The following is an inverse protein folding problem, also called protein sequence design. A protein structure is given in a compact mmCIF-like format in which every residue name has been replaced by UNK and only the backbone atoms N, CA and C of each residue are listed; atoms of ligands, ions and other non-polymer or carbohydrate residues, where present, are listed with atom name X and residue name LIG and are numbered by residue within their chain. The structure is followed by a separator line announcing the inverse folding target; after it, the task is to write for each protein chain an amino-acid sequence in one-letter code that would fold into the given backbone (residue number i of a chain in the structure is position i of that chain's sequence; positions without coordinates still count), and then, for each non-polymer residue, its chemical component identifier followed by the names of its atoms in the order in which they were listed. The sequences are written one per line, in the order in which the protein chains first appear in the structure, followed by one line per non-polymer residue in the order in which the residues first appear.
data_IF_462587621722
#
_entry.id   IF_462587621722
#
_cell.length_a   1.000
_cell.length_b   1.000
_cell.length_c   1.000
_cell.angle_alpha   90.00
_cell.angle_beta   90.00
_cell.angle_gamma   90.00
#
_symmetry.space_group_name_H-M   'P 1'
#
loop_
_entity.id
_entity.type
_entity.pdbx_description
1 polymer ?
#
# COMPACT_ATOMS: atom_id res chain seq x y z
N UNK A 1 -11.13 -15.00 -0.79
CA UNK A 1 -10.69 -14.76 -2.05
C UNK A 1 -9.51 -14.29 -0.75
N UNK A 2 -8.11 -14.96 -0.90
CA UNK A 2 -7.17 -15.02 0.35
C UNK A 2 -5.94 -14.80 -0.16
N UNK A 3 -5.12 -14.58 0.80
CA UNK A 3 -3.38 -15.04 0.31
C UNK A 3 -2.79 -16.30 -0.50
N UNK A 4 -2.38 -15.83 -1.49
CA UNK A 4 -2.13 -17.22 -2.57
C UNK A 4 -0.48 -16.99 -2.14
N UNK A 5 0.15 -17.89 -2.61
CA UNK A 5 1.60 -18.22 -2.49
C UNK A 5 2.08 -17.21 -3.16
N UNK A 6 2.04 -16.54 -4.49
CA UNK A 6 3.03 -15.73 -5.06
C UNK A 6 2.18 -14.27 -4.68
N UNK A 7 1.73 -14.22 -3.56
CA UNK A 7 1.43 -12.59 -2.38
C UNK A 7 2.09 -12.35 -1.60
N UNK A 8 2.79 -13.50 -1.22
CA UNK A 8 3.03 -14.09 0.06
C UNK A 8 4.32 -13.75 0.11
N UNK A 9 4.72 -12.36 0.56
CA UNK A 9 6.03 -12.03 1.14
C UNK A 9 6.55 -13.16 1.85
N UNK A 10 8.16 -13.61 1.75
CA UNK A 10 8.61 -14.09 2.34
C UNK A 10 9.32 -13.52 4.09
N UNK A 11 9.65 -14.18 5.13
CA UNK A 11 10.29 -13.71 6.17
C UNK A 11 11.20 -12.80 5.99
N UNK A 12 11.89 -13.13 4.99
CA UNK A 12 13.27 -12.38 4.10
C UNK A 12 13.02 -11.16 3.81
N UNK A 13 11.79 -10.90 3.16
CA UNK A 13 11.35 -10.21 2.56
C UNK A 13 10.71 -8.67 3.28
N UNK A 14 10.40 -9.63 4.58
CA UNK A 14 10.08 -8.41 5.83
C UNK A 14 11.14 -7.99 6.62
N UNK A 15 12.13 -8.81 6.43
CA UNK A 15 13.46 -8.61 7.04
C UNK A 15 14.40 -7.46 6.04
N UNK A 16 13.89 -7.41 4.69
CA UNK A 16 14.35 -6.65 3.76
C UNK A 16 13.92 -6.06 2.81
N UNK A 17 12.60 -5.23 3.56
CA UNK A 17 11.52 -4.41 2.85
C UNK A 17 12.16 -3.67 1.46
N UNK A 18 11.66 -3.65 0.54
CA UNK A 18 12.39 -2.64 -0.65
C UNK A 18 11.82 -1.22 -0.47
N UNK A 19 10.45 -0.82 0.22
CA UNK A 19 9.86 0.25 0.29
C UNK A 19 10.83 0.59 1.39
N UNK A 20 11.24 0.39 2.43
CA UNK A 20 12.01 0.73 3.62
C UNK A 20 13.60 1.01 3.26
N UNK A 21 14.34 0.06 2.33
CA UNK A 21 15.26 0.06 1.80
C UNK A 21 15.69 1.43 1.21
N UNK A 22 14.44 2.04 -0.09
CA UNK A 22 14.50 2.86 -1.39
C UNK A 22 14.37 4.57 -0.51
N UNK A 23 13.32 3.45 0.66
CA UNK A 23 12.69 5.18 1.23
C UNK A 23 14.05 6.29 2.13
N UNK A 24 14.61 4.49 2.88
CA UNK A 24 15.62 4.85 4.19
C UNK A 24 16.86 5.42 3.31
N UNK A 25 17.44 5.35 1.82
CA UNK A 25 18.63 5.69 1.06
C UNK A 25 18.12 7.15 0.30
N UNK A 26 17.51 7.48 0.59
CA UNK A 26 16.43 8.55 -0.27
C UNK A 26 16.94 9.71 -0.10
N UNK A 27 17.42 10.76 -0.35
CA UNK A 27 17.92 12.24 0.74
C UNK A 27 17.08 13.26 -0.09
N UNK A 28 15.81 13.07 -0.74
CA UNK A 28 14.75 14.00 -0.61
C UNK A 28 13.76 13.94 0.51
N UNK A 29 13.65 13.40 1.23
CA UNK A 29 12.66 12.82 2.17
C UNK A 29 13.02 12.12 3.68
N UNK A 30 12.31 12.45 4.63
CA UNK A 30 12.63 12.19 5.97
C UNK A 30 11.79 10.77 5.93
N UNK A 31 12.60 9.42 6.41
CA UNK A 31 11.72 8.55 6.95
C UNK A 31 10.92 8.43 8.02
N UNK A 32 9.42 8.81 8.29
CA UNK A 32 9.34 9.24 9.39
C UNK A 32 9.22 8.71 10.43
N UNK A 33 8.53 7.02 9.64
CA UNK A 33 7.82 5.73 10.68
C UNK A 33 7.28 4.67 9.97
N UNK A 34 7.06 3.34 10.53
CA UNK A 34 6.57 2.30 10.11
C UNK A 34 5.13 2.50 10.69
N UNK A 35 3.91 2.37 10.12
CA UNK A 35 3.11 1.87 10.23
C UNK A 35 2.12 0.28 10.50
N UNK A 36 2.37 -0.80 10.91
CA UNK A 36 0.92 -2.04 10.91
C UNK A 36 -0.05 -2.16 11.33
N UNK A 37 -0.80 -1.76 9.85
CA UNK A 37 -2.12 -2.04 9.95
C UNK A 37 -2.84 -3.61 10.37
N UNK A 38 -3.80 -3.55 11.18
CA UNK A 38 -4.41 -5.52 11.24
C UNK A 38 -5.28 -5.34 10.02
N UNK A 39 -5.05 -6.50 9.63
CA UNK A 39 -6.49 -6.87 8.73
C UNK A 39 -7.82 -7.97 8.81
N UNK A 40 -8.38 -6.96 9.96
CA UNK A 40 -9.55 -7.60 10.41
C UNK A 40 -11.15 -8.45 9.88
N UNK A 41 -11.22 -9.16 10.16
CA UNK A 41 -12.19 -9.75 9.21
C UNK A 41 -13.81 -9.40 9.25
N UNK A 42 -14.44 -8.71 10.58
CA UNK A 42 -15.53 -7.84 10.79
C UNK A 42 -15.04 -6.77 9.75
N UNK A 43 -16.33 -6.44 9.12
CA UNK A 43 -16.54 -5.07 8.67
C UNK A 43 -16.67 -3.77 9.77
N UNK A 44 -16.97 -3.66 10.81
CA UNK A 44 -16.65 -3.07 11.74
C UNK A 44 -15.68 -2.59 12.06
N UNK A 45 -15.02 -3.54 12.52
CA UNK A 45 -13.16 -3.54 12.76
C UNK A 45 -12.35 -2.86 11.40
N UNK A 46 -12.52 -3.49 10.18
CA UNK A 46 -12.51 -2.98 8.50
C UNK A 46 -12.21 -1.59 8.70
N UNK A 47 -13.45 -0.44 8.69
CA UNK A 47 -13.90 0.47 9.16
C UNK A 47 -12.43 1.18 10.31
N UNK A 48 -12.92 0.64 11.43
CA UNK A 48 -12.11 1.53 13.04
C UNK A 48 -10.41 1.10 12.44
N UNK A 49 -10.00 -0.02 11.73
CA UNK A 49 -8.49 0.32 11.82
C UNK A 49 -8.57 1.12 11.02
N UNK A 50 -8.73 1.68 9.45
CA UNK A 50 -8.32 2.61 8.89
C UNK A 50 -8.70 4.00 9.52
N UNK A 51 -9.68 3.97 10.45
CA UNK A 51 -9.27 5.40 10.77
C UNK A 51 -8.65 6.01 12.03
N UNK A 52 -8.00 4.54 12.28
CA UNK A 52 -7.22 4.49 13.43
C UNK A 52 -5.97 5.11 12.80
N UNK A 53 -5.47 4.32 11.91
CA UNK A 53 -4.36 4.27 11.21
C UNK A 53 -4.13 5.64 10.50
N UNK A 54 -5.22 6.52 9.82
CA UNK A 54 -5.19 7.39 9.49
C UNK A 54 -5.22 8.88 10.84
N UNK A 55 -5.70 8.51 12.07
CA UNK A 55 -5.86 9.47 12.79
C UNK A 55 -3.95 9.44 13.22
N UNK A 56 -3.22 8.34 13.81
CA UNK A 56 -2.10 8.56 13.98
C UNK A 56 -1.18 9.07 12.81
N UNK A 57 -1.30 9.10 11.40
CA UNK A 57 -0.37 9.42 10.88
C UNK A 57 -0.90 10.96 10.71
N UNK A 58 -2.02 12.04 10.85
CA UNK A 58 -2.33 13.07 10.89
C UNK A 58 -1.23 13.58 12.25
N UNK A 59 -1.65 12.76 13.10
CA UNK A 59 -0.88 13.45 14.07
C UNK A 59 0.55 13.51 14.49
N UNK A 60 0.85 12.46 13.81
CA UNK A 60 2.32 12.51 13.41
C UNK A 60 2.57 13.41 12.22
N UNK A 61 1.62 14.60 11.93
CA UNK A 61 1.93 15.57 10.72
C UNK A 61 2.32 15.03 9.52
N UNK A 62 2.26 13.66 8.95
CA UNK A 62 2.99 13.07 7.78
C UNK A 62 2.77 13.65 6.58
N UNK A 63 3.61 14.18 6.05
CA UNK A 63 3.13 14.62 4.73
C UNK A 63 3.19 14.13 3.29
N UNK A 64 3.49 13.23 3.08
CA UNK A 64 2.83 11.83 2.56
C UNK A 64 3.09 10.46 3.02
N UNK A 65 2.38 9.21 2.65
CA UNK A 65 1.96 7.46 2.79
C UNK A 65 2.51 6.91 1.22
N UNK A 66 2.89 5.67 1.90
CA UNK A 66 3.01 4.59 0.89
C UNK A 66 2.36 3.18 1.96
N UNK A 67 0.68 3.69 1.38
CA UNK A 67 0.25 2.03 2.16
C UNK A 67 0.67 0.61 1.06
N UNK A 68 0.82 -0.23 1.51
CA UNK A 68 1.31 -1.35 0.97
C UNK A 68 -0.40 -2.24 1.85
N UNK A 69 -0.82 -2.92 0.84
CA UNK A 69 -1.12 -4.59 1.04
C UNK A 69 -0.91 -5.64 0.97
N UNK A 70 -0.54 -6.54 1.64
CA UNK A 70 -0.59 -7.85 0.89
C UNK A 70 -1.90 -8.64 1.13
N UNK A 71 -1.85 -9.42 -0.58
CA UNK A 71 -3.37 -10.75 -0.86
C UNK A 71 -4.19 -9.71 -1.47
N UNK A 72 -5.56 -10.29 -2.02
CA UNK A 72 -5.86 -9.76 -2.76
C UNK A 72 -7.63 -10.21 -2.18
N UNK A 73 -8.74 -9.31 -2.09
CA UNK A 73 -9.91 -9.50 -1.91
C UNK A 73 -10.48 -8.93 -0.78
N UNK A 74 -11.07 -10.10 0.21
CA UNK A 74 -11.45 -9.27 1.49
C UNK A 74 -10.55 -8.73 2.15
N UNK A 75 -9.71 -8.45 1.95
CA UNK A 75 -8.53 -7.23 2.66
C UNK A 75 -8.12 -6.13 2.05
N UNK A 76 -8.90 -6.20 0.94
CA UNK A 76 -8.58 -4.87 0.14
C UNK A 76 -9.67 -4.11 0.82
N UNK A 77 -10.70 -4.13 1.32
CA UNK A 77 -11.86 -3.62 1.90
C UNK A 77 -11.40 -2.25 2.98
N UNK A 78 -10.66 -2.96 4.12
CA UNK A 78 -9.69 -2.42 4.93
C UNK A 78 -9.01 -1.47 4.09
N UNK A 79 -8.10 -2.11 3.64
CA UNK A 79 -7.23 -1.65 2.53
C UNK A 79 -7.47 -0.09 1.41
N UNK A 80 -9.27 0.21 1.56
CA UNK A 80 -9.40 0.74 0.25
C UNK A 80 -10.44 1.97 2.10
N UNK A 81 -10.80 1.12 2.64
CA UNK A 81 -11.01 2.13 3.66
C UNK A 81 -10.14 3.01 4.35
N UNK A 82 -8.61 2.40 4.20
CA UNK A 82 -7.91 3.21 4.96
C UNK A 82 -7.32 3.98 3.82
N UNK A 83 -7.34 4.05 2.67
CA UNK A 83 -6.99 5.47 1.76
C UNK A 83 -8.23 6.05 1.66
N UNK A 84 -9.38 5.90 2.03
CA UNK A 84 -10.27 6.66 2.04
C UNK A 84 -9.78 7.45 3.49
N UNK A 85 -9.59 7.37 4.17
CA UNK A 85 -9.36 7.84 5.18
C UNK A 85 -8.55 8.93 5.81
N UNK A 86 -7.14 8.30 5.36
CA UNK A 86 -6.36 8.94 5.08
C UNK A 86 -6.19 10.21 3.60
N UNK A 87 -6.83 9.92 2.62
CA UNK A 87 -7.25 10.94 1.73
C UNK A 87 -8.07 12.06 2.55
N UNK A 88 -9.31 11.76 2.81
CA UNK A 88 -10.60 12.81 4.04
C UNK A 88 -9.77 13.93 4.39
N UNK A 89 -8.22 13.09 5.53
CA UNK A 89 -7.31 14.15 6.15
C UNK A 89 -6.17 14.87 4.87
N UNK A 90 -6.42 15.04 3.74
CA UNK A 90 -5.62 15.56 2.88
C UNK A 90 -4.09 15.61 2.62
N UNK A 91 -3.92 13.77 3.09
CA UNK A 91 -2.12 13.05 3.07
C UNK A 91 -2.40 12.41 1.52
N UNK A 92 -1.36 13.35 1.16
CA UNK A 92 -0.98 12.63 -0.43
C UNK A 92 -0.96 10.86 -0.06
N UNK A 93 -1.42 10.20 -0.49
CA UNK A 93 -0.90 8.18 -0.39
C UNK A 93 -0.69 7.96 -1.58
N UNK A 94 -0.16 7.23 -1.97
CA UNK A 94 0.45 6.01 -2.44
C UNK A 94 -0.04 4.78 -2.32
N UNK A 95 -0.56 4.07 -3.16
CA UNK A 95 -0.55 2.15 -2.95
C UNK A 95 0.07 1.54 -3.54
N UNK A 96 0.54 0.57 -2.78
CA UNK A 96 1.12 -0.65 -3.43
C UNK A 96 0.35 -2.14 -3.36
N UNK A 97 -0.09 -2.85 -4.43
CA UNK A 97 -0.79 -4.06 -3.93
C UNK A 97 -0.75 -4.81 -5.00
N UNK A 98 -0.71 -5.92 -5.12
CA UNK A 98 -1.61 -6.68 -6.16
C UNK A 98 -3.01 -6.38 -6.59
N UNK A 99 -2.86 -6.13 -8.05
CA UNK A 99 -3.81 -5.87 -8.51
C UNK A 99 -4.18 -6.66 -10.07
N UNK A 100 -3.15 -7.09 -10.81
CA UNK A 100 -3.35 -7.89 -12.18
C UNK A 100 -4.16 -7.51 -12.82
N UNK A 101 -4.57 -8.28 -14.08
CA UNK A 101 -5.55 -8.29 -14.73
C UNK A 101 -7.29 -8.49 -14.00
N UNK A 102 -7.19 -9.63 -13.30
CA UNK A 102 -8.17 -10.39 -12.61
C UNK A 102 -9.17 -10.18 -11.64
N UNK A 103 -8.04 -9.07 -11.17
CA UNK A 103 -8.32 -8.75 -9.81
C UNK A 103 -8.99 -7.34 -9.46
N UNK A 104 -10.26 -7.20 -9.90
CA UNK A 104 -10.63 -5.91 -9.81
C UNK A 104 -10.73 -5.59 -7.90
N UNK A 105 -10.61 -4.43 -7.82
CA UNK A 105 -11.12 -3.89 -6.18
C UNK A 105 -12.43 -4.21 -5.66
N UNK A 106 -12.76 -4.87 -5.03
CA UNK A 106 -14.10 -5.18 -4.50
C UNK A 106 -14.75 -3.77 -3.97
N UNK A 107 -14.13 -3.18 -3.66
CA UNK A 107 -14.70 -1.35 -3.03
C UNK A 107 -13.26 -0.98 -3.47
N UNK A 108 -13.66 0.48 -4.27
CA UNK A 108 -13.15 1.63 -4.66
C UNK A 108 -13.49 2.92 -3.97
N UNK A 109 -12.31 3.75 -3.87
CA UNK A 109 -13.08 5.34 -3.93
C UNK A 109 -12.20 6.19 -4.40
N UNK A 110 -12.82 7.68 -4.30
CA UNK A 110 -11.88 8.57 -5.00
C UNK A 110 -10.24 8.57 -5.02
N UNK A 111 -9.83 8.29 -3.52
CA UNK A 111 -8.64 8.68 -3.38
C UNK A 111 -7.85 7.97 -3.59
N UNK A 112 -7.91 6.34 -3.84
CA UNK A 112 -7.50 5.43 -4.65
C UNK A 112 -6.85 5.68 -6.40
N UNK A 113 -6.45 6.89 -6.76
CA UNK A 113 -6.29 7.20 -7.64
C UNK A 113 -4.99 7.28 -8.05
N UNK A 114 -4.08 6.54 -7.54
CA UNK A 114 -2.35 6.42 -7.42
C UNK A 114 -2.20 4.98 -6.81
N UNK A 115 -2.08 3.83 -7.89
CA UNK A 115 -1.64 2.64 -7.43
C UNK A 115 -0.39 1.73 -8.08
N UNK A 116 0.52 1.66 -7.74
CA UNK A 116 1.55 0.56 -8.24
C UNK A 116 1.05 -0.80 -7.95
N UNK A 117 0.84 -1.41 -9.01
CA UNK A 117 0.81 -3.17 -8.62
C UNK A 117 1.97 -3.45 -8.91
N UNK A 118 2.21 -4.68 -8.29
CA UNK A 118 3.02 -5.20 -7.87
C UNK A 118 3.26 -6.66 -8.55
N UNK A 119 2.17 -6.93 -9.57
CA UNK A 119 2.15 -8.11 -10.41
C UNK A 119 3.20 -8.09 -11.59
N UNK A 120 3.99 -9.25 -11.19
CA UNK A 120 4.85 -9.86 -12.75
C UNK A 120 4.50 -10.98 -13.17
N UNK A 121 3.60 -11.57 -12.92
CA UNK A 121 3.39 -11.86 -13.84
C UNK A 121 2.87 -11.92 -15.10
N UNK A 122 3.49 -13.03 -16.15
CA UNK A 122 2.65 -12.96 -17.64
C UNK A 122 1.45 -12.59 -18.07
N UNK A 123 0.54 -13.49 -17.09
CA UNK A 123 -1.02 -13.87 -17.21
C UNK A 123 -1.67 -12.25 -16.35
N UNK A 124 -0.89 -11.76 -15.68
CA UNK A 124 -1.76 -10.82 -14.62
C UNK A 124 -2.74 -11.48 -13.53
N UNK A 125 -2.04 -12.81 -13.01
CA UNK A 125 -2.91 -13.14 -12.42
C UNK A 125 -2.48 -13.14 -11.10
N UNK A 126 -2.74 -14.36 -10.11
CA UNK A 126 -2.16 -14.93 -8.62
C UNK A 126 -2.01 -16.21 -9.35
N UNK A 127 -0.71 -16.60 -8.76
CA UNK A 127 -0.25 -17.99 -9.17
C UNK A 127 0.57 -18.59 -8.12
N UNK A 128 0.49 -19.91 -7.96
CA UNK A 128 1.93 -21.17 -7.20
C UNK A 128 3.13 -20.76 -6.83
N UNK A 129 3.51 -19.37 -7.19
CA UNK A 129 5.08 -19.32 -7.47
C UNK A 129 5.13 -18.37 -6.59
N UNK A 130 5.83 -19.05 -5.10
CA UNK A 130 6.14 -17.92 -3.89
C UNK A 130 6.51 -16.45 -4.61
N UNK A 131 6.54 -15.12 -4.16
CA UNK A 131 7.00 -14.07 -4.04
C UNK A 131 7.42 -13.30 -6.05
N UNK A 132 6.38 -14.19 -6.53
CA UNK A 132 6.24 -13.78 -7.96
C UNK A 132 5.54 -12.15 -8.18
N UNK A 133 5.08 -12.33 -6.86
CA UNK A 133 3.93 -11.17 -7.25
C UNK A 133 4.13 -10.00 -5.53
N UNK A 134 5.22 -10.22 -5.45
CA UNK A 134 6.12 -9.23 -4.11
C UNK A 134 6.44 -7.65 -4.38
N UNK A 135 6.56 -6.90 -3.93
CA UNK A 135 7.36 -5.72 -3.92
C UNK A 135 8.74 -5.76 -4.29
N UNK A 136 8.90 -5.01 -5.63
CA UNK A 136 10.92 -5.15 -5.66
C UNK A 136 11.02 -3.91 -5.60
N UNK A 137 12.37 -3.44 -6.24
CA UNK A 137 12.93 -2.10 -5.90
C UNK A 137 12.43 -1.19 -7.34
N UNK A 138 11.98 -1.83 -8.02
CA UNK A 138 11.42 -0.96 -9.15
C UNK A 138 9.95 -0.53 -8.70
N UNK A 139 9.23 -1.24 -8.09
CA UNK A 139 8.12 -1.18 -7.41
C UNK A 139 7.66 0.03 -6.67
N UNK A 140 9.14 -0.27 -5.47
CA UNK A 140 9.25 0.69 -4.25
C UNK A 140 9.49 1.80 -4.97
N UNK A 141 10.31 2.28 -5.77
CA UNK A 141 10.79 3.36 -6.61
C UNK A 141 9.89 4.25 -7.55
N UNK A 142 9.10 3.43 -7.74
CA UNK A 142 7.58 3.91 -8.58
C UNK A 142 6.59 4.57 -7.14
N UNK A 143 6.77 4.17 -6.92
CA UNK A 143 5.62 4.09 -5.47
C UNK A 143 6.37 5.48 -4.91
N UNK A 144 7.60 5.48 -4.57
CA UNK A 144 8.53 6.34 -3.71
C UNK A 144 7.92 8.29 -4.78
N UNK A 145 8.39 7.67 -6.22
CA UNK A 145 8.65 8.77 -7.24
C UNK A 145 7.10 9.02 -7.45
N UNK A 146 6.47 8.61 -7.01
CA UNK A 146 4.64 8.46 -7.52
C UNK A 146 4.20 9.81 -6.10
N UNK A 147 4.61 8.97 -4.80
CA UNK A 147 4.79 10.17 -3.68
C UNK A 147 4.94 11.78 -3.74
N UNK A 148 6.60 11.47 -4.21
CA UNK A 148 7.10 12.98 -4.49
C UNK A 148 6.18 13.83 -5.19
N UNK A 149 5.91 13.16 -6.54
CA UNK A 149 4.70 14.21 -7.65
C UNK A 149 3.47 14.44 -6.69
N UNK A 150 3.14 14.00 -5.82
CA UNK A 150 1.69 13.78 -5.27
C UNK A 150 2.20 14.84 -4.21
N UNK A 151 3.47 14.93 -3.45
CA UNK A 151 3.21 16.02 -2.64
C UNK A 151 3.67 17.28 -3.13
N UNK A 152 4.43 17.37 -3.67
CA UNK A 152 4.81 18.66 -4.34
C UNK A 152 3.54 19.45 -4.92
N UNK A 153 2.47 18.54 -5.92
CA UNK A 153 1.13 19.11 -5.86
C UNK A 153 0.69 19.71 -4.99
N UNK A 154 0.96 19.07 -3.84
CA UNK A 154 -0.08 19.67 -2.78
C UNK A 154 0.16 21.26 -1.97
N UNK A 155 1.56 21.35 -2.20
CA UNK A 155 2.37 22.59 -1.55
C UNK A 155 2.47 23.19 -2.98
N UNK A 156 1.42 23.15 -3.70
CA UNK A 156 0.76 24.35 -4.91
C UNK A 156 0.00 25.07 -4.56
#
# INVERSE_FOLDING_TARGET
MGIGPSTKETSLHHFRDPILEICSEDTDIDLLGVVVVGTPQDNKYKNLVGQRAAQWLEGMRADGVILSADGWGNSHVDYANTFEEIGKRGIPTVGVTFNGTNAKFVVTNEYMDTIVDINKSESGTETEIVGENNVDKTDARKALAFLKLKMRKRGK
#
